data_IF_569001783257
#
_entry.id   IF_569001783257
#
_cell.length_a   1.000
_cell.length_b   1.000
_cell.length_c   1.000
_cell.angle_alpha   90.00
_cell.angle_beta   90.00
_cell.angle_gamma   90.00
#
_symmetry.space_group_name_H-M   'P 1'
#
loop_
_entity.id
_entity.type
_entity.pdbx_description
1 polymer ?
#
# COMPACT_ATOMS: atom_id res chain seq x y z
N UNK A 1 4.33 -1.93 -10.71
CA UNK A 1 4.33 -2.48 -9.32
C UNK A 1 4.53 -1.66 -7.87
N UNK A 2 3.70 -2.13 -6.96
CA UNK A 2 3.58 -0.99 -5.72
C UNK A 2 4.07 -2.26 -4.57
N UNK A 3 4.37 -1.86 -3.34
CA UNK A 3 4.85 -2.82 -2.85
C UNK A 3 4.81 -2.13 -1.21
N UNK A 4 4.12 -2.25 -0.69
CA UNK A 4 3.32 -1.94 0.98
C UNK A 4 3.21 -0.66 0.84
N UNK A 5 2.27 0.08 -0.05
CA UNK A 5 2.00 1.17 0.04
C UNK A 5 1.29 1.66 -0.03
N UNK A 6 1.37 3.19 1.00
CA UNK A 6 1.01 3.90 1.98
C UNK A 6 -0.24 4.65 0.73
N UNK A 7 -1.42 3.84 0.81
CA UNK A 7 -2.85 4.02 0.28
C UNK A 7 -3.82 4.67 0.87
N UNK A 8 -4.29 5.11 2.07
CA UNK A 8 -5.10 6.25 2.58
C UNK A 8 -4.09 6.87 3.72
N UNK A 9 -3.72 7.77 3.01
CA UNK A 9 -3.26 9.28 3.94
C UNK A 9 -3.94 9.92 4.47
N UNK A 10 -4.15 10.52 5.54
CA UNK A 10 -5.12 11.11 6.14
C UNK A 10 -4.71 12.43 7.46
N UNK A 11 -5.06 13.46 8.17
CA UNK A 11 -4.78 14.33 8.86
C UNK A 11 -4.60 13.71 10.62
N UNK A 12 -4.98 12.53 10.64
CA UNK A 12 -4.69 11.84 11.89
C UNK A 12 -3.91 10.50 11.52
N UNK A 13 -3.17 10.53 10.79
CA UNK A 13 -2.19 9.04 10.36
C UNK A 13 -1.93 8.45 11.33
N UNK A 14 -1.53 8.56 12.45
CA UNK A 14 -0.82 7.97 13.46
C UNK A 14 -1.87 7.57 14.35
N UNK A 15 -2.74 8.20 14.68
CA UNK A 15 -3.79 7.65 15.85
C UNK A 15 -4.41 6.68 14.67
N UNK A 16 -4.96 6.87 12.96
CA UNK A 16 -5.56 5.20 12.29
C UNK A 16 -4.40 4.61 12.52
N UNK A 17 -2.97 4.60 12.15
CA UNK A 17 -2.17 3.73 12.54
C UNK A 17 -2.30 2.72 13.80
N UNK A 18 -2.31 2.97 14.85
CA UNK A 18 -2.39 2.56 15.61
C UNK A 18 -3.55 1.74 16.16
N UNK A 19 -4.60 2.40 15.67
CA UNK A 19 -5.59 1.46 15.62
C UNK A 19 -5.53 0.09 14.68
N UNK A 20 -4.78 -0.14 13.73
CA UNK A 20 -4.64 -0.60 12.89
C UNK A 20 -4.46 -2.38 13.86
N UNK A 21 -4.78 -3.35 13.71
CA UNK A 21 -4.62 -4.70 14.18
C UNK A 21 -3.46 -5.19 14.25
N UNK A 22 -2.22 -4.99 13.30
CA UNK A 22 -0.93 -5.09 13.18
C UNK A 22 0.36 -3.99 13.41
N UNK A 23 -0.63 -2.99 14.03
CA UNK A 23 0.54 -1.46 14.32
C UNK A 23 1.43 -2.17 15.59
N UNK A 24 1.16 -2.52 16.32
CA UNK A 24 2.36 -3.24 17.60
C UNK A 24 3.43 -3.99 16.76
N UNK A 25 3.60 -4.70 15.93
CA UNK A 25 4.24 -5.81 15.16
C UNK A 25 5.09 -5.29 13.97
N UNK A 26 4.41 -4.11 13.41
CA UNK A 26 5.19 -3.74 12.36
C UNK A 26 6.60 -2.67 12.28
N UNK A 27 7.17 -2.69 11.34
CA UNK A 27 8.07 -1.96 11.18
C UNK A 27 7.73 -0.68 11.25
N UNK A 28 7.09 0.32 11.03
CA UNK A 28 6.32 1.12 10.89
C UNK A 28 6.14 2.03 12.60
N UNK A 29 6.24 3.57 12.60
CA UNK A 29 5.77 4.43 14.07
C UNK A 29 4.82 4.70 13.63
N UNK A 30 3.74 5.01 14.38
CA UNK A 30 2.76 5.83 14.09
C UNK A 30 2.99 7.59 14.06
N UNK A 31 4.43 8.20 14.65
CA UNK A 31 4.91 9.32 15.17
C UNK A 31 5.29 9.40 13.23
N UNK A 32 5.76 8.38 12.82
CA UNK A 32 6.50 8.98 11.19
C UNK A 32 5.31 9.02 10.28
N UNK A 33 4.04 8.32 10.49
CA UNK A 33 3.22 8.68 9.62
C UNK A 33 2.16 9.90 9.81
N UNK A 34 2.25 10.09 10.75
CA UNK A 34 1.59 11.87 11.34
C UNK A 34 2.71 12.77 11.12
N UNK A 35 3.72 12.46 10.91
CA UNK A 35 4.86 13.52 10.21
C UNK A 35 4.45 13.61 8.93
N UNK A 36 4.40 12.17 8.63
CA UNK A 36 4.72 12.41 6.88
C UNK A 36 3.21 12.73 6.34
N UNK A 37 1.93 12.40 7.19
CA UNK A 37 1.25 12.96 6.49
C UNK A 37 0.77 14.94 6.55
N UNK A 38 1.47 15.24 7.69
CA UNK A 38 1.78 16.65 7.91
C UNK A 38 2.40 17.06 7.00
N UNK A 39 3.30 16.23 6.77
CA UNK A 39 4.51 16.86 5.20
C UNK A 39 3.85 16.98 4.32
N UNK A 40 3.25 16.28 3.72
CA UNK A 40 2.60 15.75 2.55
C UNK A 40 1.38 16.36 1.94
N UNK A 41 0.19 16.09 2.99
CA UNK A 41 -1.17 17.01 2.52
C UNK A 41 -0.71 18.37 2.35
N UNK A 42 -1.34 19.23 1.46
CA UNK A 42 -1.11 20.64 1.56
C UNK A 42 -1.77 20.96 2.59
N UNK A 43 -1.25 22.40 2.97
CA UNK A 43 -1.98 23.30 3.91
C UNK A 43 -2.69 24.67 3.50
N UNK A 44 -3.94 25.17 3.49
CA UNK A 44 -4.70 26.61 3.09
C UNK A 44 -5.12 26.64 2.39
N UNK A 45 -5.22 26.09 0.95
CA UNK A 45 -6.07 26.64 -0.04
C UNK A 45 -7.17 24.95 0.15
N UNK A 46 -7.95 24.69 0.77
CA UNK A 46 -9.30 24.23 0.78
C UNK A 46 -9.30 23.37 -0.86
N UNK A 47 -9.41 24.31 -2.17
CA UNK A 47 -9.87 23.86 -3.32
C UNK A 47 -8.57 22.74 -4.11
N UNK A 48 -7.47 23.65 -3.70
CA UNK A 48 -6.74 22.59 -4.09
C UNK A 48 -5.94 21.38 -2.95
N UNK A 49 -6.76 21.07 -2.31
CA UNK A 49 -6.09 20.15 -1.06
C UNK A 49 -7.75 19.19 -1.72
N UNK A 50 -8.72 19.85 -2.29
CA UNK A 50 -9.97 18.75 -2.68
C UNK A 50 -9.25 17.88 -3.79
N UNK A 51 -8.94 18.96 -4.80
CA UNK A 51 -8.42 18.07 -6.26
C UNK A 51 -7.06 17.06 -5.65
N UNK A 52 -6.51 17.50 -4.97
CA UNK A 52 -5.09 16.89 -4.67
C UNK A 52 -5.51 15.68 -3.29
N UNK A 53 -6.61 15.43 -3.50
CA UNK A 53 -6.98 14.59 -2.24
C UNK A 53 -7.00 12.90 -2.94
N UNK A 54 -7.30 12.63 -4.02
CA UNK A 54 -7.37 11.60 -4.57
C UNK A 54 -5.85 11.02 -4.83
N UNK A 55 -5.01 11.80 -5.17
CA UNK A 55 -3.41 11.51 -5.23
C UNK A 55 -2.90 11.03 -4.34
N UNK A 56 -3.33 11.78 -2.71
CA UNK A 56 -2.60 11.70 -1.96
C UNK A 56 -2.65 10.59 -1.52
N UNK A 57 -4.70 10.08 -1.30
CA UNK A 57 -4.85 8.99 -0.63
C UNK A 57 -5.66 8.73 -1.56
N UNK A 58 -5.53 7.64 -2.92
CA UNK A 58 -5.76 6.84 -3.39
C UNK A 58 -7.21 5.87 -3.20
N UNK A 59 -7.19 5.56 -2.13
CA UNK A 59 -8.29 4.76 -1.67
C UNK A 59 -9.56 4.96 -1.57
N UNK A 60 -10.65 4.77 -1.83
CA UNK A 60 -11.82 5.35 -2.17
C UNK A 60 -11.10 5.97 -3.37
N UNK A 61 -10.73 6.13 -4.52
CA UNK A 61 -10.47 6.84 -5.65
C UNK A 61 -10.19 5.91 -6.55
N UNK A 62 -10.44 4.55 -7.10
CA UNK A 62 -10.07 4.13 -8.32
C UNK A 62 -9.97 4.37 -9.46
N UNK A 63 -9.02 4.37 -10.21
CA UNK A 63 -8.84 4.90 -11.41
C UNK A 63 -8.62 3.81 -12.73
N UNK A 64 -8.71 4.95 -14.10
CA UNK A 64 -8.46 3.63 -14.68
C UNK A 64 -7.19 3.25 -15.49
N UNK A 65 -6.80 2.25 -15.20
CA UNK A 65 -5.19 2.11 -16.01
C UNK A 65 -4.86 1.48 -17.27
N UNK A 66 -4.51 1.88 -18.19
CA UNK A 66 -3.82 1.26 -19.06
C UNK A 66 -2.73 0.40 -19.40
N UNK A 67 -2.09 0.01 -18.44
CA UNK A 67 -0.82 -0.82 -17.41
C UNK A 67 -0.94 -1.85 -16.48
N UNK A 68 -0.50 -2.84 -16.48
CA UNK A 68 -0.93 -3.89 -14.99
C UNK A 68 -0.12 -3.17 -13.99
N UNK A 69 -0.82 -3.45 -12.99
CA UNK A 69 -0.50 -2.89 -11.41
C UNK A 69 -0.40 -4.33 -10.84
N UNK A 70 0.87 -4.82 -10.09
CA UNK A 70 0.98 -5.26 -9.13
C UNK A 70 1.33 -4.96 -8.07
N UNK A 71 0.14 -5.12 -6.90
CA UNK A 71 0.21 -4.58 -5.70
C UNK A 71 0.69 -6.12 -4.56
N UNK A 72 1.78 -5.30 -3.49
CA UNK A 72 2.08 -6.19 -2.67
C UNK A 72 1.92 -5.77 -1.09
N UNK A 73 0.98 -6.55 -0.54
CA UNK A 73 1.31 -6.03 0.91
C UNK A 73 1.85 -7.48 1.92
N UNK A 74 2.24 -6.75 2.75
CA UNK A 74 2.51 -8.07 4.15
C UNK A 74 1.29 -8.29 5.22
N UNK A 75 1.00 -9.56 5.16
CA UNK A 75 -0.19 -9.56 6.26
C UNK A 75 0.12 -9.41 7.56
N UNK A 76 1.27 -9.13 7.73
CA UNK A 76 1.35 -8.65 9.32
C UNK A 76 2.03 -7.22 9.30
N UNK A 77 2.17 -6.43 8.07
CA UNK A 77 1.84 -5.38 8.13
C UNK A 77 0.53 -4.11 8.68
N UNK A 78 0.51 -2.98 9.38
CA UNK A 78 -0.34 -2.51 9.69
C UNK A 78 -1.87 -1.64 8.43
N UNK A 79 -0.90 -1.69 7.16
CA UNK A 79 -1.68 -1.08 6.17
C UNK A 79 -2.29 -2.36 5.61
N UNK A 80 -1.99 -3.16 5.88
CA UNK A 80 -2.48 -4.77 4.84
C UNK A 80 -4.25 -4.43 4.97
N UNK A 81 -4.65 -4.41 5.37
CA UNK A 81 -6.36 -3.79 5.40
C UNK A 81 -6.80 -3.03 4.46
N UNK A 82 -5.89 -1.66 4.33
CA UNK A 82 -6.29 -0.44 3.20
C UNK A 82 -5.86 -0.24 2.04
N UNK A 83 -3.84 -1.84 2.01
CA UNK A 83 -3.84 -1.78 0.46
C UNK A 83 -4.72 -2.81 0.05
N UNK A 84 -5.02 -4.21 1.18
CA UNK A 84 -6.24 -5.14 0.22
C UNK A 84 -7.51 -4.05 -0.16
N UNK A 85 -7.83 -3.36 0.80
CA UNK A 85 -9.07 -2.85 -0.26
C UNK A 85 -9.28 -1.98 -1.12
N UNK A 86 -7.97 -1.32 -1.30
CA UNK A 86 -7.79 -0.42 -2.79
C UNK A 86 -7.06 -1.17 -3.50
N UNK A 87 -6.43 -2.71 -3.70
CA UNK A 87 -6.18 -3.53 -4.97
C UNK A 87 -7.96 -4.14 -5.20
N UNK A 88 -8.82 -4.22 -4.10
CA UNK A 88 -10.13 -4.78 -4.72
C UNK A 88 -11.07 -3.55 -5.16
N UNK A 89 -10.75 -2.44 -4.96
CA UNK A 89 -11.69 -1.14 -6.14
C UNK A 89 -10.98 -0.88 -6.91
N UNK A 90 -9.76 -1.44 -7.00
CA UNK A 90 -8.63 -0.86 -8.21
C UNK A 90 -9.51 -2.47 -9.29
N UNK A 91 -9.40 -3.33 -9.01
CA UNK A 91 -9.45 -4.43 -9.61
C UNK A 91 -11.18 -4.70 -10.03
N UNK A 92 -12.06 -3.86 -9.23
CA UNK A 92 -13.62 -3.71 -9.56
C UNK A 92 -13.67 -2.78 -11.12
N UNK A 93 -12.79 -2.05 -10.63
CA UNK A 93 -12.71 -1.49 -12.39
C UNK A 93 -11.67 -1.53 -13.52
N UNK A 94 -10.72 -2.49 -13.15
CA UNK A 94 -9.52 -2.84 -14.23
C UNK A 94 -9.23 -4.17 -14.87
N UNK A 95 -10.08 -5.12 -13.94
CA UNK A 95 -10.39 -6.20 -13.82
C UNK A 95 -8.98 -7.01 -13.57
N UNK A 96 -8.59 -8.03 -14.97
CA UNK A 96 -6.99 -8.75 -14.07
C UNK A 96 -6.23 -7.76 -14.57
N UNK A 97 -6.21 -6.78 -14.88
CA UNK A 97 -5.03 -6.01 -15.15
C UNK A 97 -4.42 -5.49 -13.49
N UNK A 98 -4.90 -6.05 -12.80
CA UNK A 98 -4.70 -5.94 -11.15
C UNK A 98 -4.60 -7.09 -10.27
N UNK A 99 -3.18 -7.37 -10.10
CA UNK A 99 -2.79 -8.46 -9.28
C UNK A 99 -2.59 -7.95 -7.61
N UNK A 100 -3.09 -8.54 -6.76
CA UNK A 100 -2.70 -8.43 -5.66
C UNK A 100 -1.92 -9.38 -5.04
N UNK A 101 -1.13 -9.21 -4.00
CA UNK A 101 -0.31 -10.97 -3.74
C UNK A 101 0.09 -10.18 -2.49
N UNK A 102 -0.19 -10.96 -0.80
CA UNK A 102 -0.69 -10.91 0.28
C UNK A 102 0.67 -11.65 -0.05
N UNK A 103 1.20 -11.22 1.57
CA UNK A 103 2.68 -12.25 1.67
C UNK A 103 2.55 -12.42 3.21
N UNK A 104 2.27 -13.92 3.42
CA UNK A 104 2.02 -14.23 4.71
C UNK A 104 3.03 -14.07 5.98
N UNK A 105 2.69 -12.76 7.15
CA UNK A 105 3.46 -12.60 8.22
C UNK A 105 4.40 -11.42 7.91
N UNK A 106 4.60 -11.09 6.51
CA UNK A 106 5.74 -9.85 6.33
C UNK A 106 5.31 -8.93 7.51
N UNK A 107 6.09 -7.90 7.76
CA UNK A 107 5.72 -6.95 8.69
C UNK A 107 5.64 -6.39 7.03
N UNK A 108 5.72 -4.55 7.05
CA UNK A 108 6.10 -3.47 6.08
C UNK A 108 7.68 -3.70 5.50
N UNK A 109 7.46 -3.10 4.27
CA UNK A 109 9.05 -2.95 3.74
C UNK A 109 9.62 -4.10 3.28
N UNK A 110 8.75 -5.43 2.81
CA UNK A 110 9.51 -6.43 2.42
C UNK A 110 11.12 -6.20 1.46
N UNK A 111 10.37 -5.42 0.60
CA UNK A 111 11.60 -5.62 -0.54
C UNK A 111 12.64 -5.06 -0.20
N UNK A 112 12.61 -3.86 1.23
CA UNK A 112 13.95 -3.29 1.25
C UNK A 112 14.35 -4.32 3.12
N UNK A 113 13.95 -4.83 3.65
CA UNK A 113 13.83 -5.16 4.91
C UNK A 113 14.01 -6.65 4.72
N UNK A 114 13.60 -7.81 3.66
CA UNK A 114 13.94 -9.02 3.74
C UNK A 114 14.98 -9.66 4.07
N UNK A 115 15.97 -9.56 4.52
CA UNK A 115 17.39 -10.12 4.99
C UNK A 115 17.22 -10.23 6.22
N UNK A 116 16.75 -8.98 6.83
CA UNK A 116 16.92 -8.23 8.58
C UNK A 116 15.73 -9.10 9.06
N UNK A 117 14.44 -9.46 8.11
CA UNK A 117 13.44 -10.44 8.53
C UNK A 117 13.66 -12.02 8.44
N UNK A 118 14.58 -12.16 7.65
CA UNK A 118 14.96 -13.88 7.52
C UNK A 118 13.39 -13.87 6.05
N UNK A 119 13.14 -13.02 5.75
CA UNK A 119 11.73 -13.17 4.41
C UNK A 119 12.53 -13.47 2.99
N UNK A 120 13.68 -13.55 2.84
CA UNK A 120 14.23 -13.87 2.09
C UNK A 120 13.35 -14.55 0.30
N UNK A 121 13.04 -16.08 1.23
CA UNK A 121 12.07 -16.76 0.28
C UNK A 121 10.54 -16.14 -0.09
N UNK A 122 10.72 -15.46 0.66
CA UNK A 122 8.79 -14.96 0.59
C UNK A 122 8.56 -13.47 -0.21
N UNK A 123 10.11 -13.15 0.19
CA UNK A 123 10.58 -11.76 -1.19
C UNK A 123 10.50 -12.77 -2.55
N UNK A 124 11.62 -13.67 -3.14
CA UNK A 124 11.68 -14.03 -4.01
C UNK A 124 10.29 -14.66 -4.78
N UNK A 125 9.56 -15.70 -3.83
CA UNK A 125 7.76 -15.93 -3.89
C UNK A 125 7.17 -14.59 -4.76
N UNK A 126 7.27 -13.49 -3.65
CA UNK A 126 6.54 -12.36 -4.68
C UNK A 126 7.06 -11.62 -5.55
N UNK A 127 8.28 -11.45 -5.88
CA UNK A 127 9.06 -11.04 -7.28
C UNK A 127 8.54 -11.96 -8.12
N UNK A 128 8.73 -12.96 -7.92
CA UNK A 128 8.18 -14.54 -9.25
C UNK A 128 6.85 -13.96 -9.50
N UNK A 129 5.95 -14.25 -8.87
CA UNK A 129 4.39 -14.23 -8.77
C UNK A 129 4.30 -12.42 -9.88
N UNK A 130 5.02 -11.59 -9.36
CA UNK A 130 4.68 -10.08 -9.87
C UNK A 130 5.25 -10.31 -11.16
N UNK A 131 6.96 -11.26 -11.42
CA UNK A 131 7.14 -10.61 -12.95
C UNK A 131 6.58 -11.89 -13.78
N UNK A 132 5.84 -13.38 -13.64
CA UNK A 132 5.05 -14.25 -14.22
C UNK A 132 3.80 -12.97 -14.75
N UNK A 133 3.09 -12.09 -13.38
CA UNK A 133 1.84 -11.32 -13.93
C UNK A 133 2.10 -10.75 -14.81
N UNK A 134 3.52 -9.85 -14.80
CA UNK A 134 3.96 -8.87 -16.00
C UNK A 134 4.20 -9.32 -17.09
N UNK A 135 4.99 -10.32 -17.31
CA UNK A 135 4.95 -11.10 -18.60
C UNK A 135 3.92 -11.42 -19.55
N UNK A 136 2.80 -12.20 -18.71
CA UNK A 136 1.13 -12.92 -19.55
C UNK A 136 0.41 -12.01 -19.67
N UNK A 137 0.17 -11.10 -18.48
CA UNK A 137 -0.94 -10.16 -19.07
C UNK A 137 -0.90 -9.37 -20.50
N UNK A 138 -1.99 -9.40 -20.95
CA UNK A 138 -2.53 -8.75 -22.40
C UNK A 138 -2.72 -7.36 -22.32
#
# INVERSE_FOLDING_TARGET
MVWSPWVHVTTDAGEEYERCHNSQGDALVSSLLQWGAEAYIPTGDESLSQEARPYISPLHHPFKISIPLFINAGSGEALYDSIKRFAQEMAEINGDRVRFHATSFAPHGLIHGHQSYGMTDQLNLAAEDAWRFLEHIE
#
